data_IF_155689161697
#
_entry.id   IF_155689161697
#
_cell.length_a   1.000
_cell.length_b   1.000
_cell.length_c   1.000
_cell.angle_alpha   90.00
_cell.angle_beta   90.00
_cell.angle_gamma   90.00
#
_symmetry.space_group_name_H-M   'P 1'
#
loop_
_entity.id
_entity.type
_entity.pdbx_description
1 polymer ?
#
# COMPACT_ATOMS: atom_id res chain seq x y z
N UNK A 1 -13.58 -5.45 8.91
CA UNK A 1 -12.24 -5.09 8.74
C UNK A 1 -12.13 -5.39 7.47
N UNK A 2 -11.44 -4.07 6.68
CA UNK A 2 -11.68 -4.37 5.25
C UNK A 2 -10.35 -4.03 4.62
N UNK A 3 -9.78 -5.00 4.06
CA UNK A 3 -8.61 -5.43 2.83
C UNK A 3 -9.06 -5.52 1.50
N UNK A 4 -8.16 -4.77 0.94
CA UNK A 4 -7.67 -4.42 -0.22
C UNK A 4 -7.06 -5.63 -1.18
N UNK A 5 -7.78 -6.13 -2.21
CA UNK A 5 -6.74 -6.98 -2.89
C UNK A 5 -6.84 -6.77 -4.72
N UNK A 6 -6.20 -6.65 -5.28
CA UNK A 6 -5.52 -6.02 -6.48
C UNK A 6 -5.11 -7.49 -7.48
N UNK A 7 -5.73 -8.12 -8.08
CA UNK A 7 -5.51 -9.28 -8.58
C UNK A 7 -5.19 -9.10 -10.17
N UNK A 8 -3.61 -9.32 -10.46
CA UNK A 8 -3.34 -9.04 -11.52
C UNK A 8 -2.40 -9.92 -12.18
N UNK A 9 -2.32 -10.49 -13.55
CA UNK A 9 -1.88 -11.34 -14.25
C UNK A 9 -0.50 -11.43 -13.28
N UNK A 10 0.69 -11.07 -13.67
CA UNK A 10 1.92 -10.79 -12.72
C UNK A 10 2.26 -11.28 -11.75
N UNK A 11 1.19 -9.61 -10.52
CA UNK A 11 1.40 -10.03 -8.99
C UNK A 11 0.16 -9.59 -8.81
N UNK A 12 0.18 -10.38 -7.61
CA UNK A 12 -0.97 -9.66 -6.66
C UNK A 12 -0.69 -8.65 -5.43
N UNK A 13 -1.88 -7.51 -4.51
CA UNK A 13 -1.31 -7.07 -4.40
C UNK A 13 -2.23 -7.00 -2.79
N UNK A 14 -1.97 -7.24 -1.55
CA UNK A 14 -3.19 -7.15 -0.84
C UNK A 14 -2.77 -5.77 0.66
N UNK A 15 -3.56 -5.16 0.64
CA UNK A 15 -3.43 -3.84 1.58
C UNK A 15 -4.46 -4.23 2.55
N UNK A 16 -3.81 -3.70 4.10
CA UNK A 16 -4.85 -3.49 4.83
C UNK A 16 -3.99 -1.97 5.45
N UNK A 17 -4.67 -0.80 5.57
CA UNK A 17 -4.04 0.27 6.15
C UNK A 17 -4.13 0.90 8.03
N UNK A 18 -5.47 -0.20 8.18
CA UNK A 18 -5.54 -0.03 10.10
C UNK A 18 -5.05 -1.26 10.70
N UNK A 19 -4.77 -2.20 10.24
CA UNK A 19 -4.37 -3.53 10.89
C UNK A 19 -2.97 -4.66 10.46
N UNK A 20 -2.45 -4.80 10.78
CA UNK A 20 -1.86 -6.14 10.36
C UNK A 20 -2.25 -7.19 9.61
N UNK A 21 -1.83 -7.58 8.80
CA UNK A 21 -2.52 -9.17 8.24
C UNK A 21 -1.07 -9.82 8.09
N UNK A 22 -1.62 -11.34 7.91
CA UNK A 22 -0.76 -12.20 7.54
C UNK A 22 -1.11 -12.97 5.96
N UNK A 23 -0.15 -13.52 4.99
CA UNK A 23 -0.24 -13.75 3.12
C UNK A 23 0.87 -14.43 2.97
N UNK A 24 0.68 -16.08 3.15
CA UNK A 24 2.50 -16.65 2.93
C UNK A 24 2.95 -16.33 3.61
N UNK A 25 4.44 -15.58 3.29
CA UNK A 25 5.43 -15.21 3.30
C UNK A 25 5.47 -13.65 4.14
N UNK A 26 4.53 -13.27 3.72
CA UNK A 26 4.43 -11.79 4.33
C UNK A 26 3.65 -11.50 5.77
N UNK A 27 4.53 -11.85 7.10
CA UNK A 27 3.77 -11.87 7.84
C UNK A 27 3.67 -10.83 8.96
N UNK A 28 2.70 -10.26 9.48
CA UNK A 28 2.44 -8.87 10.35
C UNK A 28 2.31 -7.70 9.77
N UNK A 29 1.84 -7.52 8.64
CA UNK A 29 2.10 -6.54 7.48
C UNK A 29 1.34 -5.89 6.95
N UNK A 30 1.09 -4.45 6.67
CA UNK A 30 0.51 -3.20 5.50
C UNK A 30 0.09 -3.45 4.84
N UNK A 31 0.99 -4.26 3.81
CA UNK A 31 0.91 -4.63 2.54
C UNK A 31 2.45 -5.63 1.89
N UNK A 32 1.23 -6.91 1.28
CA UNK A 32 1.66 -7.95 0.61
C UNK A 32 1.81 -8.01 -1.07
N UNK A 33 3.13 -8.56 -1.82
CA UNK A 33 3.20 -8.39 -3.15
C UNK A 33 3.26 -10.00 -3.33
N UNK A 34 2.38 -10.85 -4.06
CA UNK A 34 2.66 -11.75 -4.48
C UNK A 34 2.88 -12.28 -6.05
N UNK A 35 3.84 -12.39 -6.26
CA UNK A 35 4.78 -12.57 -8.18
C UNK A 35 3.62 -14.12 -8.41
N UNK A 36 2.53 -14.15 -9.04
CA UNK A 36 2.08 -14.97 -9.49
C UNK A 36 2.88 -16.46 -10.29
N UNK A 37 3.64 -15.77 -10.74
CA UNK A 37 4.78 -16.90 -11.72
C UNK A 37 5.76 -17.26 -11.23
N UNK A 38 6.23 -16.96 -10.07
CA UNK A 38 7.47 -17.38 -9.28
C UNK A 38 7.28 -17.87 -8.18
N UNK A 39 5.96 -17.83 -8.12
CA UNK A 39 5.75 -17.76 -6.43
C UNK A 39 6.10 -16.78 -5.14
N UNK A 40 6.83 -15.79 -5.77
CA UNK A 40 7.47 -14.91 -4.14
C UNK A 40 6.26 -14.36 -3.69
N UNK A 41 6.52 -14.04 -2.76
CA UNK A 41 6.25 -13.07 -1.79
C UNK A 41 7.23 -12.12 -1.10
N UNK A 42 6.70 -10.44 -1.38
CA UNK A 42 7.50 -9.46 -1.45
C UNK A 42 6.19 -8.62 0.13
N UNK A 43 7.38 -8.25 1.04
CA UNK A 43 6.86 -7.34 2.00
C UNK A 43 6.96 -5.92 1.62
N UNK A 44 5.89 -5.13 1.55
CA UNK A 44 6.00 -4.11 0.36
C UNK A 44 5.53 -2.90 1.89
N UNK A 45 5.49 -2.88 3.17
CA UNK A 45 5.58 -2.27 4.15
C UNK A 45 4.84 -3.14 5.23
N UNK A 46 5.54 -1.98 6.55
CA UNK A 46 4.71 -3.16 7.72
C UNK A 46 4.26 -1.69 8.78
N UNK A 47 2.87 -1.92 9.51
CA UNK A 47 1.77 -0.74 10.27
C UNK A 47 3.14 0.04 10.69
N UNK A 48 3.65 -0.92 11.39
CA UNK A 48 5.19 0.18 12.27
C UNK A 48 5.84 1.00 11.71
N UNK A 49 6.03 1.15 10.23
CA UNK A 49 6.68 2.25 9.20
C UNK A 49 5.44 2.98 8.86
N UNK A 50 4.35 3.58 9.32
CA UNK A 50 3.45 3.63 8.78
C UNK A 50 3.63 5.36 8.84
N UNK A 51 3.88 5.85 7.55
CA UNK A 51 4.28 7.83 8.04
C UNK A 51 3.41 8.60 7.20
N UNK A 52 2.31 9.59 7.42
CA UNK A 52 1.56 10.35 7.00
C UNK A 52 2.62 11.84 6.38
N UNK A 53 2.32 11.98 5.31
CA UNK A 53 2.74 13.30 4.90
C UNK A 53 1.53 13.74 4.45
N UNK A 54 1.30 15.11 4.09
CA UNK A 54 0.63 16.29 3.39
C UNK A 54 1.19 16.80 2.33
N UNK A 55 0.74 16.81 1.31
CA UNK A 55 1.07 18.37 0.09
C UNK A 55 1.49 19.02 0.24
N UNK A 56 2.51 19.82 0.47
CA UNK A 56 2.66 21.57 0.80
C UNK A 56 2.10 22.09 0.07
N UNK A 57 1.33 21.41 -1.64
CA UNK A 57 1.30 22.85 -2.04
C UNK A 57 -0.32 22.07 -2.46
N UNK A 58 -0.63 21.21 -1.42
CA UNK A 58 -2.48 20.92 -1.55
C UNK A 58 -2.11 19.94 0.38
N UNK A 59 -2.78 21.51 0.77
CA UNK A 59 -3.23 20.29 2.15
C UNK A 59 -4.33 19.20 2.44
N UNK A 60 -5.03 18.95 0.84
CA UNK A 60 -6.05 17.74 0.95
C UNK A 60 -5.27 16.84 0.07
N UNK A 61 -4.34 16.92 -0.11
CA UNK A 61 -3.49 15.76 -0.46
C UNK A 61 -2.89 14.86 0.52
N UNK A 62 -3.28 14.08 1.45
CA UNK A 62 -2.56 13.05 2.39
C UNK A 62 -2.27 11.61 1.56
N UNK A 63 -0.52 11.90 1.70
CA UNK A 63 0.08 10.48 1.61
C UNK A 63 0.54 9.61 2.79
N UNK A 64 0.28 8.70 2.78
CA UNK A 64 0.73 7.33 3.25
C UNK A 64 1.86 6.31 2.93
N UNK A 65 3.02 6.42 3.58
CA UNK A 65 3.90 5.94 3.30
C UNK A 65 4.17 4.57 4.24
N UNK A 66 4.50 3.65 3.63
CA UNK A 66 5.07 2.45 4.45
C UNK A 66 6.61 2.00 3.96
N UNK A 67 7.53 1.65 4.65
CA UNK A 67 8.70 0.76 4.22
C UNK A 67 8.94 -0.51 4.82
N UNK A 68 9.91 -0.88 4.05
CA UNK A 68 10.08 -2.50 4.92
C UNK A 68 12.04 -2.88 3.89
N UNK A 69 12.86 -3.73 4.57
CA UNK A 69 13.71 -3.56 4.21
C UNK A 69 14.07 -5.26 4.69
N UNK A 70 14.52 -5.91 3.43
CA UNK A 70 14.21 -7.71 3.33
C UNK A 70 15.66 -8.31 4.36
N UNK A 71 15.73 -9.40 4.73
CA UNK A 71 17.14 -9.34 5.15
C UNK A 71 18.31 -10.09 4.35
N UNK A 72 18.21 -9.49 3.20
CA UNK A 72 19.23 -8.83 1.87
C UNK A 72 19.97 -7.88 2.05
N UNK A 73 18.90 -6.81 2.50
CA UNK A 73 19.26 -5.39 2.61
C UNK A 73 18.62 -4.59 1.63
N UNK A 74 17.30 -4.86 1.57
CA UNK A 74 16.51 -4.79 0.00
C UNK A 74 15.91 -3.92 0.77
N UNK A 75 15.67 -2.39 0.33
CA UNK A 75 14.71 -1.67 0.98
C UNK A 75 13.46 -1.88 0.09
N UNK A 76 12.43 -1.75 0.09
CA UNK A 76 10.94 -1.19 -0.31
C UNK A 76 10.01 -0.30 0.02
N UNK A 77 9.60 0.08 -0.55
CA UNK A 77 9.24 1.91 -0.36
C UNK A 77 7.67 1.69 -0.41
N UNK A 78 6.68 2.09 -0.23
CA UNK A 78 5.36 2.16 -0.53
C UNK A 78 4.55 3.46 -0.37
N UNK A 79 4.20 4.20 -1.14
CA UNK A 79 3.60 5.58 -1.23
C UNK A 79 1.80 5.09 -1.48
N UNK A 80 0.90 5.37 -0.65
CA UNK A 80 -0.68 5.38 -1.13
C UNK A 80 -0.85 7.18 -0.55
N UNK A 81 -1.45 7.19 -2.14
CA UNK A 81 -1.94 8.28 -1.77
C UNK A 81 -3.74 8.87 -1.40
N UNK A 82 -4.10 9.30 -0.50
CA UNK A 82 -5.29 9.23 -0.25
C UNK A 82 -5.98 10.13 -0.47
N UNK A 83 -7.23 10.08 -0.94
CA UNK A 83 -8.01 10.82 -1.92
C UNK A 83 -9.02 10.54 -1.37
N UNK A 84 -10.03 11.75 -0.52
CA UNK A 84 -11.25 12.21 -0.41
C UNK A 84 -12.39 12.02 -1.59
N UNK A 85 -13.72 11.43 -0.95
CA UNK A 85 -14.26 11.48 -1.97
C UNK A 85 -15.79 10.67 -1.21
N UNK A 86 -16.72 11.49 -2.14
CA UNK A 86 -18.00 11.34 -1.53
C UNK A 86 -18.82 10.34 -2.06
N UNK A 87 -18.56 9.72 -2.38
CA UNK A 87 -18.74 7.89 -2.79
C UNK A 87 -19.03 7.28 -1.75
N UNK A 88 -19.55 6.01 -1.73
CA UNK A 88 -19.72 5.40 -0.57
C UNK A 88 -19.18 4.00 -0.57
N UNK A 89 -18.29 3.77 -1.59
CA UNK A 89 -17.36 2.85 -1.41
C UNK A 89 -16.12 3.02 -2.19
N UNK A 90 -14.96 2.06 -1.57
CA UNK A 90 -13.61 2.24 -1.63
C UNK A 90 -12.68 1.64 -2.96
N UNK A 91 -11.56 2.74 -3.83
CA UNK A 91 -11.33 2.28 -4.93
C UNK A 91 -10.00 2.44 -4.12
N UNK A 92 -8.82 1.05 -4.61
CA UNK A 92 -7.68 0.56 -4.42
C UNK A 92 -7.13 0.43 -5.53
N UNK A 93 -6.21 1.12 -6.00
CA UNK A 93 -5.52 1.44 -7.47
C UNK A 93 -4.27 1.23 -7.33
N UNK A 94 -3.61 0.31 -7.88
CA UNK A 94 -2.06 0.24 -8.22
C UNK A 94 -1.47 1.52 -9.67
N UNK A 95 -0.66 1.94 -9.46
CA UNK A 95 -0.50 3.63 -10.05
C UNK A 95 0.70 3.02 -10.87
N UNK A 96 1.65 2.02 -10.24
CA UNK A 96 2.82 1.45 -10.99
C UNK A 96 3.91 1.54 -9.81
N UNK A 97 5.26 1.11 -10.57
CA UNK A 97 6.49 1.12 -9.79
C UNK A 97 7.12 2.02 -10.59
N UNK A 98 7.38 3.26 -9.94
CA UNK A 98 8.29 4.55 -10.26
C UNK A 98 9.68 4.57 -10.41
N UNK A 99 10.30 3.91 -9.49
CA UNK A 99 11.26 3.08 -9.91
C UNK A 99 11.76 1.67 -8.96
N UNK A 100 12.48 0.89 -8.80
CA UNK A 100 12.54 -0.19 -8.56
C UNK A 100 12.89 -0.21 -6.92
N UNK A 101 11.50 -0.76 -6.83
CA UNK A 101 10.87 -1.42 -5.37
C UNK A 101 10.40 -0.02 -4.69
N UNK A 102 9.74 0.90 -5.59
CA UNK A 102 8.70 1.60 -5.26
C UNK A 102 7.84 1.87 -5.80
N UNK A 103 6.55 1.58 -5.03
CA UNK A 103 5.60 1.42 -5.56
C UNK A 103 4.17 2.36 -5.08
N UNK A 104 3.61 2.80 -5.83
CA UNK A 104 2.49 3.81 -6.15
C UNK A 104 1.18 3.21 -6.05
N UNK A 105 0.44 3.70 -5.24
CA UNK A 105 -0.93 3.29 -5.26
C UNK A 105 -2.08 4.39 -4.83
N UNK A 106 -2.98 4.42 -5.22
CA UNK A 106 -4.53 5.30 -4.85
C UNK A 106 -5.38 5.11 -4.12
N UNK A 107 -5.72 5.55 -2.79
CA UNK A 107 -6.82 4.85 -2.15
C UNK A 107 -7.82 5.80 -2.24
N UNK A 108 -8.82 5.95 -2.67
CA UNK A 108 -10.31 6.98 -3.17
C UNK A 108 -11.24 6.43 -2.15
N UNK A 109 -11.50 7.16 -1.07
CA UNK A 109 -12.47 6.32 -0.12
C UNK A 109 -13.25 8.06 0.64
N UNK A 110 -14.42 7.75 1.06
CA UNK A 110 -15.05 8.75 2.17
C UNK A 110 -14.08 8.70 3.62
N UNK A 111 -13.88 7.50 3.72
CA UNK A 111 -12.51 7.83 4.57
C UNK A 111 -11.29 8.16 4.79
N UNK A 112 -11.24 8.79 3.56
CA UNK A 112 -9.63 9.58 3.01
C UNK A 112 -9.58 11.09 3.27
N UNK A 113 -11.27 11.77 3.26
CA UNK A 113 -11.82 12.68 3.97
C UNK A 113 -11.64 13.12 5.21
N UNK A 114 -10.81 14.81 5.54
CA UNK A 114 -10.59 15.06 6.53
C UNK A 114 -11.76 15.28 7.55
N UNK A 115 -11.85 14.66 9.01
CA UNK A 115 -12.94 14.67 10.15
C UNK A 115 -13.35 16.57 10.97
#
# INVERSE_FOLDING_TARGET
MKRFVLDGIQFQYLYNPCYNFTFGECENVSMCQYQNVAGNYFVLGTQDSAYFVTDTDDDHIVFLLYSHTDSYGFTRHTTVQLVCSNQTTDDFIFLGEHTLRTYVFMLVSPHCCAK
#
